data_IF_833391604759
#
_entry.id   IF_833391604759
#
_cell.length_a   1.000
_cell.length_b   1.000
_cell.length_c   1.000
_cell.angle_alpha   90.00
_cell.angle_beta   90.00
_cell.angle_gamma   90.00
#
_symmetry.space_group_name_H-M   'P 1'
#
loop_
_entity.id
_entity.type
_entity.pdbx_description
1 polymer ?
#
# COMPACT_ATOMS: atom_id res chain seq x y z
N UNK A 1 5.19 7.66 15.29
CA UNK A 1 4.43 7.79 13.86
C UNK A 1 3.30 8.27 14.07
N UNK A 2 2.78 9.73 13.91
CA UNK A 2 1.77 10.86 14.30
C UNK A 2 0.63 9.80 13.09
N UNK A 3 -1.01 9.83 14.15
CA UNK A 3 -1.61 9.21 13.26
C UNK A 3 -1.89 7.42 13.62
N UNK A 4 -1.16 6.64 13.99
CA UNK A 4 -0.63 5.06 13.85
C UNK A 4 -0.30 4.62 15.60
N UNK A 5 -1.18 4.03 15.97
CA UNK A 5 -0.98 3.60 17.40
C UNK A 5 0.33 2.82 17.98
N UNK A 6 0.87 3.49 18.84
CA UNK A 6 1.89 2.91 19.91
C UNK A 6 2.54 1.35 19.42
N UNK A 7 3.50 0.53 19.21
CA UNK A 7 3.50 -1.00 18.89
C UNK A 7 3.09 -1.35 17.73
N UNK A 8 2.11 -0.47 17.10
CA UNK A 8 1.83 -1.03 15.64
C UNK A 8 3.27 -1.87 14.56
N UNK A 9 3.17 -2.97 13.96
CA UNK A 9 3.93 -3.41 13.26
C UNK A 9 4.30 -2.85 12.07
N UNK A 10 5.85 -2.66 11.72
CA UNK A 10 5.77 -2.11 10.27
C UNK A 10 5.55 -3.53 9.06
N UNK A 11 5.08 -3.38 8.13
CA UNK A 11 4.64 -4.13 7.22
C UNK A 11 5.53 -4.34 5.74
N UNK A 12 5.78 -3.11 5.58
CA UNK A 12 6.56 -2.53 4.64
C UNK A 12 6.93 -0.94 4.14
N UNK A 13 8.17 -1.19 3.92
CA UNK A 13 8.82 0.20 3.58
C UNK A 13 9.42 0.34 2.49
N UNK A 14 8.65 1.41 1.70
CA UNK A 14 8.84 1.94 0.41
C UNK A 14 9.89 2.74 -0.19
N UNK A 15 11.30 3.09 -0.66
CA UNK A 15 11.51 4.58 -1.05
C UNK A 15 11.02 5.33 -2.36
N UNK A 16 10.76 6.23 -3.04
CA UNK A 16 9.97 6.71 -3.69
C UNK A 16 11.50 6.54 -4.78
N UNK A 17 10.87 6.07 -6.21
CA UNK A 17 11.99 6.40 -7.57
C UNK A 17 12.39 7.19 -7.80
N UNK A 18 11.29 8.39 -7.82
CA UNK A 18 10.73 9.40 -7.98
C UNK A 18 11.87 11.00 -7.73
N UNK A 19 11.37 10.89 -6.26
CA UNK A 19 12.37 11.81 -5.02
C UNK A 19 12.52 11.10 -3.90
N UNK A 20 14.26 11.52 -3.77
CA UNK A 20 15.43 11.08 -2.47
C UNK A 20 14.19 11.25 -1.49
N UNK A 21 13.89 12.28 -1.31
CA UNK A 21 13.03 12.43 -0.07
C UNK A 21 11.79 11.57 0.41
N UNK A 22 11.61 11.13 -0.43
CA UNK A 22 10.03 10.23 -0.49
C UNK A 22 10.19 8.75 0.17
N UNK A 23 9.27 8.58 1.02
CA UNK A 23 8.89 6.70 1.08
C UNK A 23 7.57 6.90 1.56
N UNK A 24 7.32 5.81 1.79
CA UNK A 24 6.01 5.50 1.89
C UNK A 24 6.38 4.13 2.98
N UNK A 25 5.22 3.84 3.90
CA UNK A 25 5.01 2.83 4.69
C UNK A 25 3.60 2.51 5.03
N UNK A 26 3.78 0.92 5.31
CA UNK A 26 2.45 0.40 5.80
C UNK A 26 3.08 -0.42 7.11
N UNK A 27 1.38 0.09 8.09
CA UNK A 27 1.63 -0.68 9.56
C UNK A 27 0.45 -1.89 9.62
N UNK A 28 0.74 -2.60 10.43
CA UNK A 28 0.08 -3.81 11.02
C UNK A 28 -0.15 -3.89 12.34
N UNK A 29 -1.11 -3.49 13.17
CA UNK A 29 -1.63 -3.44 14.36
C UNK A 29 -3.14 -4.85 14.74
N UNK A 30 -2.95 -5.53 13.92
CA UNK A 30 -4.16 -6.67 14.24
C UNK A 30 -4.14 -7.50 15.43
N UNK A 31 -2.75 -7.49 15.74
CA UNK A 31 -2.14 -7.92 16.94
C UNK A 31 -3.10 -7.26 18.47
N UNK A 32 -3.59 -6.28 18.10
CA UNK A 32 -4.24 -5.49 19.13
C UNK A 32 -5.85 -5.20 18.85
N UNK A 33 -6.13 -6.39 18.19
CA UNK A 33 -7.72 -6.05 17.97
C UNK A 33 -8.02 -5.17 16.58
N UNK A 34 -6.88 -3.90 16.21
CA UNK A 34 -7.56 -2.96 15.43
C UNK A 34 -6.79 -3.56 13.59
N UNK A 35 -8.07 -3.26 12.96
CA UNK A 35 -7.89 -3.67 11.94
C UNK A 35 -8.41 -2.76 10.82
N UNK A 36 -7.50 -1.84 10.99
CA UNK A 36 -7.45 -0.54 10.49
C UNK A 36 -6.31 -0.61 9.48
N UNK A 37 -6.30 -0.03 7.86
CA UNK A 37 -5.14 -0.38 7.15
C UNK A 37 -4.42 1.45 7.35
N UNK A 38 -2.91 1.11 7.61
CA UNK A 38 -2.48 2.15 8.20
C UNK A 38 -1.25 2.59 7.07
N UNK A 39 -1.59 2.99 6.04
CA UNK A 39 -0.47 3.76 4.85
C UNK A 39 0.41 5.58 5.44
N UNK A 40 1.45 5.36 5.34
CA UNK A 40 2.05 6.79 5.94
C UNK A 40 3.11 7.58 5.05
N UNK A 41 2.99 8.51 4.32
CA UNK A 41 3.94 9.11 3.45
C UNK A 41 4.82 9.67 4.67
N UNK A 42 6.27 10.04 4.18
CA UNK A 42 7.32 11.20 4.80
C UNK A 42 7.63 11.99 3.29
N UNK A 43 7.96 12.87 3.26
CA UNK A 43 8.11 13.70 1.74
C UNK A 43 9.62 14.59 3.10
N UNK A 44 10.38 14.01 3.90
CA UNK A 44 11.69 14.91 4.34
C UNK A 44 12.04 13.80 5.04
N UNK A 45 12.76 13.05 4.20
CA UNK A 45 13.11 11.67 4.37
C UNK A 45 13.19 11.21 5.97
N UNK A 46 11.73 10.83 6.14
CA UNK A 46 11.59 9.98 7.68
C UNK A 46 11.60 10.91 8.72
N UNK A 47 11.70 12.20 8.90
CA UNK A 47 11.87 12.72 9.99
C UNK A 47 10.66 13.21 10.64
N UNK A 48 9.23 13.38 9.38
CA UNK A 48 7.78 13.37 10.01
C UNK A 48 7.32 12.96 8.78
N UNK A 49 5.87 11.84 9.33
CA UNK A 49 5.17 11.35 8.38
C UNK A 49 3.78 11.55 8.63
N UNK A 50 3.29 11.59 7.52
CA UNK A 50 1.59 11.94 7.53
C UNK A 50 1.04 10.49 7.33
N UNK A 51 -0.73 10.26 7.71
CA UNK A 51 -1.29 9.17 6.93
C UNK A 51 -2.08 9.84 5.86
N UNK A 52 -1.79 9.08 4.80
CA UNK A 52 -2.71 8.77 3.67
C UNK A 52 -4.03 8.39 3.33
N UNK A 53 -4.14 7.33 4.61
CA UNK A 53 -4.88 6.01 4.37
C UNK A 53 -6.53 6.45 4.55
N UNK A 54 -6.51 7.79 4.99
CA UNK A 54 -7.84 8.15 5.26
C UNK A 54 -9.22 7.54 4.78
N UNK A 55 -8.65 7.58 3.51
CA UNK A 55 -10.24 6.82 1.97
C UNK A 55 -10.08 5.94 2.24
N UNK A 56 -9.21 5.12 2.85
CA UNK A 56 -9.08 3.27 2.26
C UNK A 56 -10.09 2.76 3.50
N UNK A 57 -10.70 1.85 3.46
CA UNK A 57 -12.12 0.89 4.26
C UNK A 57 -11.49 1.33 5.93
N UNK A 58 -12.26 0.92 6.52
CA UNK A 58 -11.92 0.84 7.85
C UNK A 58 -11.51 -0.17 8.67
N UNK A 59 -11.72 -1.51 7.67
CA UNK A 59 -11.21 -2.71 7.81
C UNK A 59 -10.07 -3.01 6.68
N UNK A 60 -9.39 -4.32 6.76
CA UNK A 60 -8.51 -4.47 6.22
C UNK A 60 -6.93 -4.24 6.09
N UNK A 61 -6.06 -4.97 6.97
CA UNK A 61 -5.12 -4.59 7.19
C UNK A 61 -4.14 -4.70 5.90
N UNK A 62 -3.54 -3.05 5.86
CA UNK A 62 -2.18 -3.19 4.77
C UNK A 62 -0.99 -4.11 4.87
N UNK A 63 -0.53 -4.59 3.88
CA UNK A 63 0.80 -6.29 4.29
C UNK A 63 1.58 -5.14 2.94
N UNK A 64 1.49 -4.44 2.22
CA UNK A 64 1.70 -3.93 0.89
C UNK A 64 1.98 -3.35 0.55
N UNK A 65 2.93 -2.14 -0.29
CA UNK A 65 2.72 -0.55 -1.01
C UNK A 65 3.85 -0.82 -1.92
N UNK A 66 2.98 -0.33 -3.24
CA UNK A 66 4.45 -0.14 -4.23
C UNK A 66 4.20 1.35 -5.09
N UNK A 67 4.72 1.62 -5.37
CA UNK A 67 4.46 3.17 -6.28
C UNK A 67 4.76 2.74 -7.89
N UNK A 68 4.22 2.68 -8.39
CA UNK A 68 4.14 3.12 -9.97
C UNK A 68 5.88 4.24 -10.58
N UNK A 69 6.51 3.26 -11.28
CA UNK A 69 7.33 3.57 -11.61
C UNK A 69 7.59 4.66 -12.86
N UNK A 70 6.71 5.46 -13.31
CA UNK A 70 6.50 5.87 -14.33
C UNK A 70 5.46 7.44 -13.56
N UNK A 71 4.33 7.24 -12.86
CA UNK A 71 3.83 8.26 -12.35
C UNK A 71 3.54 7.92 -10.96
N UNK A 72 4.47 8.62 -10.47
CA UNK A 72 4.77 9.29 -8.54
C UNK A 72 3.16 9.74 -7.81
N UNK A 73 2.44 9.87 -8.29
CA UNK A 73 1.05 9.69 -8.08
C UNK A 73 0.37 8.30 -7.47
N UNK A 74 0.40 7.39 -8.18
CA UNK A 74 -0.19 5.94 -8.62
C UNK A 74 0.59 5.07 -7.52
N UNK A 75 -0.13 5.03 -6.74
CA UNK A 75 0.59 3.94 -5.41
C UNK A 75 -0.90 2.91 -5.51
N UNK A 76 -0.07 1.43 -5.19
CA UNK A 76 -1.02 0.30 -4.89
C UNK A 76 -0.41 -0.06 -3.37
N UNK A 77 -1.82 -0.52 -3.16
CA UNK A 77 -2.07 -1.07 -1.62
C UNK A 77 -2.27 -2.73 -1.41
N UNK A 78 -1.84 -3.56 -1.41
CA UNK A 78 -2.38 -4.95 -0.90
C UNK A 78 -2.84 -4.43 0.65
N UNK A 79 -3.84 -5.28 0.73
CA UNK A 79 -4.79 -5.30 1.94
C UNK A 79 -5.20 -7.07 1.99
N UNK A 80 -5.93 -7.40 3.38
CA UNK A 80 -6.82 -8.49 3.69
C UNK A 80 -7.53 -8.65 2.19
N UNK A 81 -8.13 -7.67 1.80
CA UNK A 81 -9.60 -7.95 1.14
C UNK A 81 -9.06 -7.60 -0.26
N UNK A 82 -8.00 -7.67 -0.61
CA UNK A 82 -7.83 -7.24 -2.16
C UNK A 82 -6.44 -5.68 -2.03
N UNK A 83 -6.48 -5.49 -3.35
CA UNK A 83 -5.60 -4.35 -4.14
C UNK A 83 -6.46 -2.94 -4.18
N UNK A 84 -5.93 -1.95 -3.61
CA UNK A 84 -6.53 -0.49 -3.33
C UNK A 84 -5.68 0.19 -4.15
N UNK A 85 -6.12 1.40 -5.17
CA UNK A 85 -4.81 1.90 -5.74
C UNK A 85 -5.42 3.47 -5.48
N UNK A 86 -4.17 4.77 -5.67
CA UNK A 86 -4.69 5.96 -5.94
C UNK A 86 -3.94 6.61 -7.07
N UNK A 87 -4.58 7.40 -7.43
CA UNK A 87 -4.21 8.43 -8.38
C UNK A 87 -3.63 9.73 -8.31
N UNK A 88 -3.77 9.92 -7.13
CA UNK A 88 -3.63 11.14 -6.75
C UNK A 88 -2.73 11.05 -5.29
N UNK A 89 -2.15 10.45 -5.35
CA UNK A 89 -0.92 10.42 -3.80
C UNK A 89 -1.74 10.42 -2.57
N UNK A 90 -2.70 9.17 -2.84
CA UNK A 90 -3.43 9.10 -1.68
C UNK A 90 -4.57 9.98 -1.07
N UNK A 91 -4.84 11.31 -1.88
CA UNK A 91 -6.20 11.39 -1.55
C UNK A 91 -7.49 11.21 -1.88
N UNK A 92 -7.41 9.72 -2.59
CA UNK A 92 -8.59 9.30 -2.53
C UNK A 92 -7.93 7.73 -3.07
N UNK A 93 -8.67 6.97 -2.66
CA UNK A 93 -8.41 5.25 -2.86
C UNK A 93 -9.22 4.67 -3.37
N UNK A 94 -9.64 3.22 -4.13
CA UNK A 94 -10.12 3.10 -5.37
C UNK A 94 -10.16 1.65 -5.24
N UNK A 95 -10.92 0.67 -5.17
CA UNK A 95 -10.83 -0.80 -5.06
C UNK A 95 -10.04 -1.27 -6.33
N UNK A 96 -9.61 -2.30 -6.69
CA UNK A 96 -9.52 -2.67 -7.89
C UNK A 96 -10.04 -3.99 -8.40
N UNK A 97 -11.15 -3.75 -8.26
CA UNK A 97 -12.43 -4.86 -8.54
C UNK A 97 -12.14 -5.92 -9.45
N UNK A 98 -11.13 -6.13 -10.40
CA UNK A 98 -10.35 -7.20 -11.61
C UNK A 98 -10.35 -8.15 -10.62
N UNK A 99 -10.31 -8.16 -9.05
CA UNK A 99 -9.81 -9.30 -8.18
C UNK A 99 -10.60 -9.88 -7.70
N UNK A 100 -10.54 -11.11 -7.26
CA UNK A 100 -11.58 -11.53 -6.27
C UNK A 100 -11.63 -11.12 -5.00
N UNK A 101 -11.77 -11.09 -3.75
CA UNK A 101 -11.57 -10.56 -2.63
C UNK A 101 -10.96 -11.86 -1.86
N UNK A 102 -9.88 -10.88 -1.74
CA UNK A 102 -8.57 -11.92 -1.37
C UNK A 102 -7.39 -11.51 -0.57
N UNK A 103 -6.84 -11.89 0.20
CA UNK A 103 -5.85 -11.14 1.44
C UNK A 103 -4.43 -11.17 0.26
N UNK A 104 -3.73 -9.99 0.09
CA UNK A 104 -2.66 -9.41 -1.00
C UNK A 104 -1.49 -9.87 0.21
N UNK A 105 -0.55 -10.50 -0.59
CA UNK A 105 0.79 -10.63 0.40
C UNK A 105 2.04 -9.75 -0.24
N UNK A 106 1.93 -9.81 -1.69
CA UNK A 106 2.78 -8.86 -2.22
C UNK A 106 2.73 -8.42 -3.46
N UNK A 107 3.39 -7.09 -3.67
CA UNK A 107 2.71 -6.20 -5.09
C UNK A 107 4.08 -6.43 -5.56
N UNK A 108 3.95 -5.95 -7.16
CA UNK A 108 5.45 -5.91 -7.62
C UNK A 108 4.67 -5.56 -9.35
N UNK A 109 5.58 -4.05 -9.81
CA UNK A 109 5.82 -3.83 -11.32
C UNK A 109 6.48 -4.38 -12.13
N UNK A 110 5.75 -4.86 -13.10
CA UNK A 110 7.34 -5.37 -13.82
C UNK A 110 7.09 -4.39 -15.06
N UNK A 111 8.39 -3.63 -14.79
CA UNK A 111 8.63 -2.05 -15.60
C UNK A 111 8.69 -2.50 -16.90
N UNK A 112 9.15 -3.58 -17.50
CA UNK A 112 9.07 -3.90 -18.76
C UNK A 112 8.02 -3.93 -19.53
N UNK A 113 6.93 -4.84 -18.72
CA UNK A 113 5.24 -4.57 -19.96
C UNK A 113 4.52 -3.85 -18.86
N UNK A 114 5.06 -3.02 -17.75
CA UNK A 114 3.99 -2.32 -16.95
C UNK A 114 3.01 -3.38 -16.09
N UNK A 115 3.12 -4.10 -16.29
CA UNK A 115 1.91 -5.31 -15.81
C UNK A 115 2.18 -4.99 -14.16
N UNK A 116 0.77 -5.13 -13.30
CA UNK A 116 0.88 -5.44 -11.89
C UNK A 116 0.91 -6.83 -11.34
N UNK A 117 1.98 -7.32 -10.65
CA UNK A 117 1.92 -8.84 -10.20
C UNK A 117 1.63 -8.64 -8.72
N UNK A 118 0.62 -9.72 -8.42
CA UNK A 118 -0.08 -9.40 -7.35
C UNK A 118 0.05 -10.93 -6.56
N UNK A 119 1.07 -11.15 -5.48
CA UNK A 119 1.47 -12.42 -4.93
C UNK A 119 -0.26 -12.44 -3.85
N UNK A 120 -0.91 -13.70 -3.52
CA UNK A 120 -1.89 -13.50 -2.17
C UNK A 120 -1.36 -14.95 -1.65
N UNK A 121 -2.02 -14.57 0.01
CA UNK A 121 -1.86 -15.84 0.85
C UNK A 121 -2.43 -17.09 0.07
N UNK A 122 -2.22 -17.81 -0.47
CA UNK A 122 -2.90 -19.14 -0.91
C UNK A 122 -3.32 -19.51 -1.60
N UNK A 123 -3.58 -18.58 -2.77
CA UNK A 123 -4.53 -18.73 -4.11
C UNK A 123 -3.66 -17.90 -5.23
N UNK A 124 -2.11 -17.91 -4.89
CA UNK A 124 -1.09 -17.97 -6.26
C UNK A 124 -1.15 -16.66 -6.56
N UNK A 125 -0.63 -16.45 -7.96
CA UNK A 125 -0.12 -15.13 -8.43
C UNK A 125 -1.05 -14.94 -9.49
N UNK A 126 -1.29 -13.41 -9.45
CA UNK A 126 -2.49 -12.65 -10.75
C UNK A 126 -1.30 -11.67 -11.10
N UNK A 127 -1.68 -11.68 -12.58
CA UNK A 127 -0.96 -10.63 -14.05
C UNK A 127 -1.90 -9.80 -14.10
N UNK A 128 -2.05 -8.49 -13.87
CA UNK A 128 -3.02 -7.50 -14.28
C UNK A 128 -2.03 -6.74 -15.70
N UNK A 129 -2.59 -6.44 -16.15
CA UNK A 129 -2.16 -5.65 -17.74
C UNK A 129 -2.55 -3.95 -16.97
N UNK A 130 -1.88 -3.01 -17.45
CA UNK A 130 -1.81 -2.18 -17.52
C UNK A 130 -2.80 -1.21 -17.60
#
# INVERSE_FOLDING_TARGET
FRGVPDMSLVEDVIASHHDVDVAYAVFDNHKRGDLKPYVLKTEDRGRSWKLISSDLPERGTAHTIIQDHVDPNLLFVGTEFGVFFTSDDGGSWHELTTLPTIAVRDLEIQRREGDLVVGTFGRGIYILDD
#
